data_IF_189073725279
#
_entry.id   IF_189073725279
#
_cell.length_a   1.000
_cell.length_b   1.000
_cell.length_c   1.000
_cell.angle_alpha   90.00
_cell.angle_beta   90.00
_cell.angle_gamma   90.00
#
_symmetry.space_group_name_H-M   'P 1'
#
loop_
_entity.id
_entity.type
_entity.pdbx_description
1 polymer ?
#
# COMPACT_ATOMS: atom_id res chain seq x y z
N UNK A 1 5.86 -7.16 4.17
CA UNK A 1 5.97 -5.24 4.86
C UNK A 1 5.46 -5.80 6.44
N UNK A 2 6.48 -5.43 6.93
CA UNK A 2 7.09 -5.25 8.17
C UNK A 2 5.98 -5.92 8.79
N UNK A 3 5.60 -6.63 9.93
CA UNK A 3 4.20 -7.39 11.29
C UNK A 3 5.03 -5.73 12.20
N UNK A 4 4.11 -4.93 12.46
CA UNK A 4 4.11 -3.93 12.82
C UNK A 4 3.70 -4.03 14.42
N UNK A 5 3.50 -4.96 14.66
CA UNK A 5 3.08 -6.19 15.48
C UNK A 5 3.65 -6.09 16.66
N UNK A 6 5.22 -6.32 15.76
CA UNK A 6 6.60 -7.07 16.60
C UNK A 6 7.46 -6.74 17.00
N UNK A 7 7.45 -5.35 16.21
CA UNK A 7 8.28 -4.07 16.80
C UNK A 7 8.61 -3.00 18.16
N UNK A 8 6.87 -3.46 18.38
CA UNK A 8 6.28 -2.53 19.24
C UNK A 8 7.42 -3.05 20.81
N UNK A 9 7.66 -4.27 21.24
CA UNK A 9 7.75 -4.73 22.48
C UNK A 9 9.25 -3.95 22.35
N UNK A 10 10.19 -3.76 22.01
CA UNK A 10 11.97 -3.85 22.36
C UNK A 10 12.03 -2.43 21.75
N UNK A 11 10.77 -1.50 21.87
CA UNK A 11 10.96 0.40 21.91
C UNK A 11 11.12 0.47 23.38
N UNK A 12 12.08 1.94 23.77
CA UNK A 12 12.55 2.49 24.64
C UNK A 12 10.63 2.73 25.77
N UNK A 13 10.88 2.92 27.33
CA UNK A 13 10.16 3.70 27.41
C UNK A 13 9.27 5.27 27.17
N UNK A 14 10.92 5.94 26.82
CA UNK A 14 10.48 7.26 26.52
C UNK A 14 9.61 7.71 25.26
N UNK A 15 9.51 6.25 24.42
CA UNK A 15 9.11 6.45 22.85
C UNK A 15 7.44 6.07 23.78
N UNK A 16 7.40 4.69 24.16
CA UNK A 16 6.01 4.41 24.18
C UNK A 16 5.24 5.45 25.29
N UNK A 17 5.50 6.23 25.34
CA UNK A 17 4.35 7.53 25.93
C UNK A 17 3.64 8.41 24.63
N UNK A 18 4.57 8.57 23.58
CA UNK A 18 4.22 9.11 21.90
C UNK A 18 3.37 8.19 21.51
N UNK A 19 3.83 6.69 21.80
CA UNK A 19 3.12 5.66 20.29
C UNK A 19 1.86 5.42 21.23
N UNK A 20 1.70 5.27 22.43
CA UNK A 20 0.48 4.72 22.96
C UNK A 20 -0.66 4.82 22.58
N UNK A 21 -0.77 6.56 22.10
CA UNK A 21 -2.34 7.12 21.60
C UNK A 21 -2.25 6.53 20.15
N UNK A 22 -0.84 6.79 19.40
CA UNK A 22 -1.20 6.06 17.85
C UNK A 22 -1.14 4.81 17.61
N UNK A 23 -0.51 4.14 18.34
CA UNK A 23 -0.92 2.22 18.17
C UNK A 23 -2.20 2.00 19.01
N UNK A 24 -2.64 2.32 19.56
CA UNK A 24 -4.08 2.40 19.91
C UNK A 24 -5.05 2.64 18.42
N UNK A 25 -4.77 3.75 17.89
CA UNK A 25 -5.35 4.53 16.91
C UNK A 25 -5.25 3.32 15.72
N UNK A 26 -4.08 2.88 15.07
CA UNK A 26 -3.89 1.85 14.43
C UNK A 26 -4.10 0.46 14.83
N UNK A 27 -4.15 -0.07 16.56
CA UNK A 27 -5.58 -0.79 16.67
C UNK A 27 -7.03 -1.03 16.20
N UNK A 28 -7.40 0.19 16.22
CA UNK A 28 -8.72 0.98 16.00
C UNK A 28 -9.39 0.97 14.93
N UNK A 29 -8.53 1.22 14.42
CA UNK A 29 -8.49 1.76 12.42
C UNK A 29 -8.36 0.58 11.73
N UNK A 30 -7.24 -0.18 12.03
CA UNK A 30 -7.18 -1.49 11.45
C UNK A 30 -7.39 -2.76 12.20
N UNK A 31 -8.30 -3.06 13.45
CA UNK A 31 -8.84 -4.32 14.59
C UNK A 31 -10.16 -4.50 13.17
N UNK A 32 -10.42 -3.63 12.38
CA UNK A 32 -11.86 -4.19 11.53
C UNK A 32 -10.95 -4.61 10.21
N UNK A 33 -9.71 -4.28 9.81
CA UNK A 33 -9.43 -4.40 8.63
C UNK A 33 -8.07 -5.00 8.71
N UNK A 34 -7.41 -6.01 8.81
CA UNK A 34 -6.18 -6.64 8.73
C UNK A 34 -5.73 -6.61 7.34
N UNK A 35 -4.95 -5.28 6.83
CA UNK A 35 -4.95 -4.79 5.49
C UNK A 35 -3.82 -5.84 4.99
N UNK A 36 -3.84 -6.90 4.45
CA UNK A 36 -2.41 -7.47 3.26
C UNK A 36 -2.76 -7.82 1.61
N UNK A 37 -2.30 -7.86 0.90
CA UNK A 37 -2.06 -8.08 -0.21
C UNK A 37 -2.87 -7.62 -1.36
N UNK A 38 -4.19 -7.10 -1.33
CA UNK A 38 -4.92 -6.84 -2.27
C UNK A 38 -5.45 -5.09 -2.69
N UNK A 39 -5.21 -4.62 -1.86
CA UNK A 39 -5.70 -2.81 -1.51
C UNK A 39 -4.29 -2.13 -2.42
N UNK A 40 -4.90 -2.02 -3.59
CA UNK A 40 -4.30 -0.97 -4.68
C UNK A 40 -3.90 0.47 -4.03
N UNK A 41 -2.71 0.80 -3.05
CA UNK A 41 -2.67 1.85 -2.67
C UNK A 41 -2.50 3.25 -3.78
N UNK A 42 -3.70 4.02 -3.37
CA UNK A 42 -4.04 5.61 -4.55
C UNK A 42 -3.82 6.42 -3.95
N UNK A 43 -2.13 7.10 -3.93
CA UNK A 43 -2.03 8.29 -3.60
C UNK A 43 -2.99 9.55 -4.06
N UNK A 44 -3.26 10.79 -3.57
CA UNK A 44 -3.60 11.89 -4.28
C UNK A 44 -3.47 12.49 -5.39
N UNK A 45 -4.02 12.57 -6.43
CA UNK A 45 -3.18 12.99 -7.54
C UNK A 45 -4.39 13.96 -8.11
N UNK A 46 -3.84 15.40 -8.85
CA UNK A 46 -4.79 16.10 -9.10
C UNK A 46 -5.32 16.33 -10.11
N UNK A 47 -4.53 14.98 -11.29
CA UNK A 47 -5.34 15.06 -12.70
C UNK A 47 -5.12 13.37 -12.69
N UNK A 48 -5.93 12.85 -12.93
CA UNK A 48 -6.47 11.12 -13.26
C UNK A 48 -6.73 11.12 -14.43
N UNK A 49 -5.60 10.58 -15.43
CA UNK A 49 -6.12 10.37 -16.93
C UNK A 49 -6.23 8.53 -17.33
N UNK A 50 -7.01 8.30 -17.55
CA UNK A 50 -7.27 6.53 -18.05
C UNK A 50 -7.14 6.71 -19.63
N UNK A 51 -5.95 5.92 -20.18
CA UNK A 51 -5.36 5.86 -21.41
C UNK A 51 -5.79 4.13 -22.10
N UNK A 52 -7.08 4.26 -23.02
CA UNK A 52 -7.45 2.93 -23.44
C UNK A 52 -6.78 2.98 -24.88
N UNK A 53 -5.71 1.57 -24.71
CA UNK A 53 -4.94 1.47 -25.67
C UNK A 53 -5.74 -0.01 -26.48
N UNK A 54 -6.35 0.16 -27.95
CA UNK A 54 -7.04 -0.81 -28.75
C UNK A 54 -6.22 -2.11 -29.48
N UNK A 55 -5.73 -2.61 -28.97
CA UNK A 55 -4.69 -3.66 -30.00
C UNK A 55 -5.98 -4.31 -30.44
N UNK A 56 -6.14 -4.26 -31.98
CA UNK A 56 -7.37 -4.85 -33.21
C UNK A 56 -6.39 -5.65 -34.02
N UNK A 57 -6.77 -6.38 -34.45
CA UNK A 57 -6.67 -7.03 -36.19
C UNK A 57 -7.78 -6.10 -37.18
N UNK A 58 -7.84 -6.30 -38.27
CA UNK A 58 -8.40 -5.65 -39.28
C UNK A 58 -10.05 -5.71 -38.85
N UNK A 59 -10.11 -6.46 -38.38
CA UNK A 59 -12.22 -6.15 -37.96
C UNK A 59 -11.89 -5.16 -36.59
N UNK A 60 -12.43 -4.01 -37.14
CA UNK A 60 -13.58 -2.91 -36.41
C UNK A 60 -13.87 -3.41 -35.19
N UNK A 61 -14.13 -1.93 -34.49
CA UNK A 61 -14.64 -2.16 -32.78
C UNK A 61 -15.76 -2.37 -32.61
N UNK A 62 -16.42 -3.15 -33.17
CA UNK A 62 -17.64 -3.73 -32.85
C UNK A 62 -17.69 -4.17 -31.75
N UNK A 63 -19.23 -3.79 -30.85
CA UNK A 63 -19.31 -4.08 -29.31
C UNK A 63 -18.05 -4.05 -28.21
N UNK A 64 -17.62 -2.67 -28.89
CA UNK A 64 -16.73 -1.92 -27.70
C UNK A 64 -17.32 -0.41 -27.61
N UNK A 65 -18.16 -0.27 -26.57
CA UNK A 65 -18.37 1.30 -26.64
C UNK A 65 -17.71 2.29 -25.29
N UNK A 66 -16.84 2.72 -26.01
CA UNK A 66 -15.80 3.52 -25.34
C UNK A 66 -16.37 4.33 -24.40
N UNK A 67 -17.84 5.40 -24.92
CA UNK A 67 -18.06 6.25 -24.73
C UNK A 67 -18.99 5.57 -23.61
N UNK A 68 -19.66 4.64 -24.00
CA UNK A 68 -20.69 4.06 -22.74
C UNK A 68 -19.06 4.02 -21.15
N UNK A 69 -18.69 3.43 -21.17
CA UNK A 69 -17.39 3.46 -20.33
C UNK A 69 -17.03 4.56 -19.50
N UNK A 70 -16.91 5.94 -20.53
CA UNK A 70 -16.19 7.18 -20.17
C UNK A 70 -17.68 7.65 -19.48
N UNK A 71 -18.51 7.55 -19.93
CA UNK A 71 -20.22 8.40 -19.00
C UNK A 71 -20.37 7.78 -17.93
N UNK A 72 -19.94 6.32 -17.50
CA UNK A 72 -20.41 5.49 -16.31
C UNK A 72 -19.40 6.53 -15.33
N UNK A 73 -18.40 7.17 -15.94
CA UNK A 73 -17.16 7.53 -14.61
C UNK A 73 -17.93 9.32 -14.65
N UNK A 74 -17.81 9.82 -15.88
CA UNK A 74 -18.06 10.98 -16.11
C UNK A 74 -19.37 11.39 -15.32
N UNK A 75 -20.78 10.89 -15.52
CA UNK A 75 -21.91 10.89 -14.71
C UNK A 75 -21.54 11.22 -13.45
N UNK A 76 -20.75 10.12 -12.94
CA UNK A 76 -20.74 10.07 -11.23
C UNK A 76 -19.62 11.52 -10.65
N UNK A 77 -18.68 11.82 -11.83
CA UNK A 77 -17.87 13.06 -11.90
C UNK A 77 -18.73 14.18 -11.10
N UNK A 78 -19.64 14.28 -12.34
CA UNK A 78 -20.61 15.55 -12.57
C UNK A 78 -21.60 15.40 -10.90
N UNK A 79 -21.96 14.31 -10.86
CA UNK A 79 -22.92 13.88 -9.70
C UNK A 79 -21.99 14.36 -8.17
N UNK A 80 -20.65 14.91 -8.26
CA UNK A 80 -19.83 14.90 -7.11
C UNK A 80 -19.97 13.48 -6.45
N UNK A 81 -19.74 12.18 -7.44
CA UNK A 81 -19.66 10.79 -6.48
C UNK A 81 -18.32 10.12 -6.36
N UNK A 82 -17.68 10.65 -7.36
CA UNK A 82 -16.32 9.70 -7.57
C UNK A 82 -15.23 10.63 -6.86
N UNK A 83 -14.91 11.65 -7.50
CA UNK A 83 -13.96 12.37 -7.37
C UNK A 83 -13.39 13.16 -6.28
N UNK A 84 -12.56 13.86 -5.75
CA UNK A 84 -12.01 14.07 -4.06
C UNK A 84 -11.41 15.68 -4.39
N UNK A 85 -11.77 16.84 -3.68
CA UNK A 85 -11.25 18.05 -3.87
C UNK A 85 -11.63 18.61 -5.18
N UNK A 86 -10.51 19.41 -5.77
CA UNK A 86 -9.97 19.45 -7.21
C UNK A 86 -9.14 18.64 -8.17
N UNK A 87 -9.72 17.22 -7.96
CA UNK A 87 -9.27 16.49 -8.82
C UNK A 87 -10.31 16.46 -10.47
N UNK A 88 -9.15 16.22 -11.41
CA UNK A 88 -9.92 15.93 -12.78
C UNK A 88 -10.06 15.08 -13.01
N UNK A 89 -10.52 14.38 -14.04
CA UNK A 89 -10.01 12.65 -15.03
C UNK A 89 -10.79 13.13 -16.15
N UNK A 90 -9.83 12.33 -16.73
CA UNK A 90 -9.88 12.43 -18.08
C UNK A 90 -9.61 11.18 -18.98
N UNK A 91 -10.31 10.94 -20.08
CA UNK A 91 -10.07 9.68 -20.83
C UNK A 91 -9.10 10.00 -22.27
N UNK A 92 -8.69 8.99 -22.50
CA UNK A 92 -7.65 9.23 -24.36
C UNK A 92 -7.79 7.75 -24.65
N UNK A 93 -7.86 7.96 -25.87
CA UNK A 93 -7.95 6.47 -26.92
C UNK A 93 -6.63 6.41 -27.76
N UNK A 94 -5.79 5.45 -27.78
CA UNK A 94 -5.11 5.04 -29.08
C UNK A 94 -5.30 3.82 -29.51
N UNK A 95 -5.16 3.75 -30.62
CA UNK A 95 -5.74 2.46 -31.89
C UNK A 95 -4.38 1.98 -32.35
N UNK A 96 -3.86 0.55 -31.91
CA UNK A 96 -3.00 0.30 -32.08
C UNK A 96 -2.94 -1.38 -33.53
N UNK A 97 -2.96 -1.50 -34.77
CA UNK A 97 -2.81 -2.76 -35.09
C UNK A 97 -2.17 -3.94 -34.84
N UNK A 98 -2.67 -4.95 -34.74
CA UNK A 98 -1.64 -6.03 -34.89
C UNK A 98 -0.81 -6.15 -35.64
N UNK A 99 -0.81 -6.15 -36.89
CA UNK A 99 0.04 -6.18 -37.69
C UNK A 99 1.01 -5.32 -37.75
N UNK A 100 0.83 -4.08 -37.16
CA UNK A 100 2.30 -3.11 -36.37
C UNK A 100 2.96 -3.13 -35.36
N UNK A 101 2.35 -4.15 -34.98
CA UNK A 101 2.63 -4.13 -33.37
C UNK A 101 3.14 -5.59 -33.38
N UNK A 102 4.05 -6.00 -33.27
CA UNK A 102 5.24 -7.62 -33.85
C UNK A 102 5.23 -7.94 -31.65
N UNK A 103 5.60 -6.79 -31.13
CA UNK A 103 5.62 -6.58 -29.42
C UNK A 103 4.31 -7.16 -29.73
N UNK A 104 3.12 -7.07 -29.51
CA UNK A 104 1.95 -7.49 -29.23
C UNK A 104 1.66 -8.68 -29.36
N UNK A 105 1.83 -8.74 -30.67
CA UNK A 105 1.58 -10.34 -30.93
C UNK A 105 2.60 -11.39 -30.16
N UNK A 106 3.64 -11.15 -30.01
CA UNK A 106 4.64 -11.52 -29.01
C UNK A 106 4.23 -12.07 -27.95
N UNK A 107 3.60 -10.76 -27.19
CA UNK A 107 3.25 -10.39 -25.89
C UNK A 107 1.42 -11.72 -25.61
N UNK A 108 1.34 -11.88 -26.91
CA UNK A 108 -0.22 -12.90 -26.37
C UNK A 108 0.34 -14.30 -26.73
N UNK A 109 1.20 -14.71 -27.67
CA UNK A 109 1.65 -16.22 -27.54
C UNK A 109 2.74 -16.42 -26.54
N UNK A 110 3.29 -15.82 -26.37
CA UNK A 110 4.24 -15.59 -24.79
C UNK A 110 2.91 -16.06 -23.73
N UNK A 111 1.93 -15.45 -23.38
CA UNK A 111 0.70 -15.74 -22.71
C UNK A 111 0.21 -16.63 -22.34
N UNK A 112 -0.12 -17.16 -23.62
CA UNK A 112 -0.54 -18.38 -23.85
C UNK A 112 -0.63 -19.38 -23.77
N UNK A 113 -1.61 -20.23 -22.45
CA UNK A 113 -0.98 -21.34 -21.79
C UNK A 113 -1.93 -22.16 -22.03
N UNK A 114 -2.45 -24.16 -21.84
CA UNK A 114 -3.23 -24.95 -21.96
C UNK A 114 -3.09 -25.29 -20.84
N UNK A 115 -4.71 -25.71 -20.57
CA UNK A 115 -5.28 -26.26 -19.31
C UNK A 115 -6.07 -27.77 -20.04
N UNK A 116 -5.88 -28.76 -19.14
CA UNK A 116 -6.56 -29.79 -18.94
C UNK A 116 -7.85 -30.07 -18.31
N UNK A 117 -9.11 -29.68 -18.68
CA UNK A 117 -10.07 -29.92 -17.38
C UNK A 117 -10.60 -31.48 -17.83
N UNK A 118 -11.36 -32.50 -17.14
CA UNK A 118 -12.08 -33.55 -17.02
C UNK A 118 -13.65 -33.29 -16.68
N UNK A 119 -14.37 -33.12 -17.97
CA UNK A 119 -15.91 -33.14 -17.66
C UNK A 119 -16.15 -34.52 -17.34
N UNK A 120 -17.30 -34.70 -16.36
CA UNK A 120 -18.14 -35.67 -15.52
C UNK A 120 -19.72 -35.81 -16.42
N UNK A 121 -20.13 -36.01 -17.59
CA UNK A 121 -21.33 -36.55 -17.76
C UNK A 121 -21.39 -37.72 -17.96
N UNK A 122 -21.11 -38.61 -17.19
CA UNK A 122 -21.63 -40.45 -17.72
C UNK A 122 -20.24 -41.34 -18.65
N UNK A 123 -19.23 -39.69 -19.19
CA UNK A 123 -18.08 -40.36 -19.65
C UNK A 123 -16.91 -39.57 -20.09
N UNK A 124 -16.01 -40.25 -19.43
CA UNK A 124 -14.47 -39.18 -18.83
C UNK A 124 -14.06 -38.93 -19.92
N UNK A 125 -14.16 -37.65 -20.66
CA UNK A 125 -13.60 -37.01 -21.60
C UNK A 125 -12.37 -35.98 -21.24
N UNK A 126 -11.10 -36.17 -21.57
CA UNK A 126 -10.66 -34.87 -21.81
C UNK A 126 -10.43 -33.76 -22.55
N UNK A 127 -10.37 -32.57 -21.80
CA UNK A 127 -10.89 -31.40 -22.88
C UNK A 127 -9.39 -30.42 -22.32
N UNK A 128 -8.68 -30.11 -23.63
CA UNK A 128 -7.98 -29.24 -23.77
C UNK A 128 -8.24 -27.99 -24.23
N UNK A 129 -8.31 -27.14 -23.11
CA UNK A 129 -8.74 -25.59 -23.08
C UNK A 129 -7.50 -24.35 -22.79
N UNK A 130 -7.70 -23.37 -23.79
CA UNK A 130 -6.05 -22.53 -24.24
C UNK A 130 -6.87 -21.35 -23.31
N UNK A 131 -5.66 -20.41 -22.27
CA UNK A 131 -6.65 -19.46 -22.11
C UNK A 131 -5.21 -18.68 -21.68
N UNK A 132 -5.15 -17.05 -21.47
CA UNK A 132 -3.96 -16.31 -21.38
C UNK A 132 -3.90 -15.74 -19.40
N UNK A 133 -2.31 -16.31 -19.35
CA UNK A 133 -1.72 -15.92 -18.16
C UNK A 133 -1.65 -14.32 -17.61
N UNK A 134 -2.64 -13.94 -17.04
CA UNK A 134 -2.64 -12.20 -16.88
C UNK A 134 -1.43 -11.68 -15.95
N UNK A 135 -0.52 -12.42 -15.34
CA UNK A 135 0.56 -12.62 -14.83
C UNK A 135 1.54 -12.19 -15.51
N UNK A 136 1.86 -13.36 -17.05
CA UNK A 136 3.15 -13.04 -18.31
C UNK A 136 2.68 -11.78 -18.60
N UNK A 137 1.54 -12.02 -19.45
CA UNK A 137 0.98 -10.40 -19.62
C UNK A 137 1.31 -9.23 -19.32
N UNK A 138 1.19 -8.77 -17.88
CA UNK A 138 1.84 -7.91 -17.41
C UNK A 138 2.81 -7.78 -16.89
N UNK A 139 3.55 -8.75 -16.96
CA UNK A 139 5.50 -8.87 -16.77
C UNK A 139 5.69 -8.60 -18.03
N UNK A 140 6.02 -9.13 -18.90
CA UNK A 140 5.96 -9.01 -20.57
C UNK A 140 4.99 -7.42 -21.10
N UNK A 141 4.48 -7.29 -21.07
CA UNK A 141 4.10 -5.42 -21.17
C UNK A 141 4.91 -4.36 -20.16
N UNK A 142 5.35 -4.76 -19.52
CA UNK A 142 5.97 -3.64 -18.32
C UNK A 142 7.59 -3.72 -18.55
N UNK A 143 7.97 -5.18 -19.19
CA UNK A 143 9.57 -5.48 -19.80
C UNK A 143 9.78 -4.76 -20.93
N UNK A 144 8.42 -4.14 -21.85
CA UNK A 144 8.30 -3.50 -23.23
C UNK A 144 7.87 -2.21 -23.36
N UNK A 145 7.22 -2.01 -21.89
CA UNK A 145 6.80 -0.60 -21.90
C UNK A 145 6.51 0.59 -23.02
N UNK A 146 8.08 1.09 -23.01
CA UNK A 146 8.60 1.77 -24.41
C UNK A 146 8.66 1.54 -25.59
N UNK A 147 8.76 0.34 -25.83
CA UNK A 147 8.00 -0.51 -27.46
C UNK A 147 6.48 -0.49 -27.28
N UNK A 148 5.75 -0.87 -26.90
CA UNK A 148 4.10 -0.03 -26.64
C UNK A 148 3.93 1.13 -26.89
N UNK A 149 4.97 2.15 -25.99
CA UNK A 149 4.25 3.43 -26.04
C UNK A 149 4.43 4.09 -27.56
N UNK A 150 5.95 3.19 -27.89
CA UNK A 150 6.51 3.97 -29.68
C UNK A 150 5.83 3.66 -30.43
N UNK A 151 5.09 2.39 -30.74
CA UNK A 151 4.06 1.36 -31.59
C UNK A 151 3.00 2.14 -31.50
N UNK A 152 2.15 2.68 -30.29
CA UNK A 152 1.16 3.57 -29.84
C UNK A 152 1.09 4.70 -30.46
N UNK A 153 1.93 5.38 -30.69
CA UNK A 153 2.58 6.78 -30.93
C UNK A 153 1.92 7.64 -29.81
N UNK A 154 1.69 6.65 -28.20
CA UNK A 154 1.89 7.76 -27.08
C UNK A 154 2.63 9.05 -26.34
N UNK A 155 1.69 9.83 -26.25
CA UNK A 155 2.55 11.05 -26.30
C UNK A 155 3.73 10.78 -24.70
N UNK A 156 4.40 11.51 -24.14
CA UNK A 156 5.16 11.20 -22.84
C UNK A 156 4.44 11.65 -21.90
N UNK A 157 5.11 11.16 -20.52
CA UNK A 157 4.21 11.03 -19.39
C UNK A 157 3.65 12.34 -19.08
N UNK A 158 2.32 12.71 -18.84
CA UNK A 158 1.96 13.83 -18.79
C UNK A 158 2.01 13.82 -17.13
N UNK A 159 2.29 15.29 -16.36
CA UNK A 159 1.83 15.20 -15.21
C UNK A 159 0.59 15.06 -14.45
N UNK A 160 0.31 13.55 -13.73
CA UNK A 160 -0.69 13.61 -13.06
C UNK A 160 -0.37 11.60 -12.67
N UNK A 161 -1.74 10.86 -12.73
CA UNK A 161 -1.82 9.39 -12.48
C UNK A 161 -1.99 9.15 -14.01
N UNK A 162 -1.20 8.46 -14.24
CA UNK A 162 -1.62 7.95 -15.87
C UNK A 162 -2.05 6.48 -15.63
N UNK A 163 -3.04 5.70 -16.27
CA UNK A 163 -3.66 4.35 -15.93
C UNK A 163 -3.99 3.91 -17.18
N UNK A 164 -2.70 3.18 -18.14
CA UNK A 164 -2.71 2.40 -19.07
C UNK A 164 -3.86 1.15 -19.14
N UNK A 165 -5.29 1.21 -19.60
CA UNK A 165 -5.77 -0.06 -20.29
C UNK A 165 -5.67 -0.34 -21.44
N UNK A 166 -4.94 -1.83 -21.37
CA UNK A 166 -4.88 -2.33 -23.06
C UNK A 166 -5.43 -3.37 -22.87
N UNK A 167 -6.80 -3.08 -24.41
CA UNK A 167 -7.77 -3.90 -24.89
C UNK A 167 -6.98 -4.84 -26.08
N UNK A 168 -6.81 -6.44 -25.92
CA UNK A 168 -6.38 -6.84 -26.85
C UNK A 168 -7.81 -7.80 -27.30
N UNK A 169 -8.20 -6.98 -28.66
CA UNK A 169 -9.39 -7.79 -29.35
C UNK A 169 -8.81 -8.81 -30.69
N UNK A 170 -8.76 -9.91 -29.93
CA UNK A 170 -7.89 -11.00 -30.79
C UNK A 170 -9.24 -11.70 -31.86
N UNK A 171 -8.40 -11.87 -33.38
CA UNK A 171 -9.41 -12.45 -34.25
C UNK A 171 -9.48 -13.42 -34.09
N UNK A 172 -9.36 -14.58 -33.27
CA UNK A 172 -9.32 -16.06 -33.32
C UNK A 172 -10.83 -16.51 -32.42
N UNK A 173 -11.08 -17.52 -33.22
CA UNK A 173 -12.92 -18.10 -33.02
C UNK A 173 -12.77 -18.83 -31.60
N UNK A 174 -11.43 -19.21 -31.20
CA UNK A 174 -11.58 -19.65 -29.56
C UNK A 174 -11.56 -18.58 -28.26
N UNK A 175 -12.29 -19.38 -27.30
CA UNK A 175 -12.59 -18.24 -26.74
C UNK A 175 -10.97 -18.02 -25.55
N UNK A 176 -10.55 -17.10 -25.35
CA UNK A 176 -9.12 -16.95 -25.21
C UNK A 176 -9.78 -15.78 -23.67
N UNK A 177 -9.41 -16.64 -22.32
CA UNK A 177 -9.56 -15.38 -21.35
C UNK A 177 -9.25 -15.67 -20.08
N UNK A 178 -8.61 -14.18 -19.55
CA UNK A 178 -7.43 -14.05 -18.68
C UNK A 178 -7.83 -15.13 -17.45
N UNK A 179 -6.94 -15.83 -17.26
CA UNK A 179 -6.40 -16.76 -15.93
C UNK A 179 -8.14 -17.50 -16.03
N UNK A 180 -8.74 -17.77 -17.36
CA UNK A 180 -9.71 -18.94 -17.61
C UNK A 180 -10.75 -18.26 -17.08
N UNK A 181 -10.91 -17.39 -16.85
CA UNK A 181 -12.35 -16.70 -16.02
C UNK A 181 -12.62 -15.47 -16.29
N UNK A 182 -11.51 -14.38 -16.64
CA UNK A 182 -12.02 -12.95 -16.26
C UNK A 182 -11.43 -12.52 -17.86
N UNK A 183 -12.74 -11.41 -18.12
CA UNK A 183 -12.52 -10.74 -19.51
C UNK A 183 -11.22 -9.70 -19.24
N UNK A 184 -10.73 -8.84 -18.27
CA UNK A 184 -10.09 -8.03 -17.95
C UNK A 184 -9.92 -8.52 -16.05
N UNK A 185 -8.83 -8.13 -16.03
CA UNK A 185 -7.78 -8.17 -14.71
C UNK A 185 -7.03 -6.27 -14.42
N UNK A 186 -7.57 -6.19 -13.27
CA UNK A 186 -6.31 -4.83 -12.63
C UNK A 186 -5.46 -5.29 -11.59
N UNK A 187 -4.38 -4.60 -12.33
CA UNK A 187 -2.88 -4.48 -11.80
C UNK A 187 -2.66 -3.43 -11.13
N UNK A 188 -1.73 -2.73 -10.12
CA UNK A 188 -1.78 -1.50 -10.00
C UNK A 188 -1.43 -0.52 -10.63
N UNK A 189 -0.48 -0.84 -12.04
CA UNK A 189 -0.03 0.01 -12.57
C UNK A 189 -0.81 -0.22 -14.03
N UNK A 190 -1.65 -1.08 -14.29
CA UNK A 190 -1.97 -1.02 -15.47
C UNK A 190 -3.31 -1.64 -15.33
N UNK A 191 -4.80 -1.88 -16.63
CA UNK A 191 -5.44 -2.72 -16.41
C UNK A 191 -5.31 -3.41 -18.22
N UNK A 192 -5.32 -4.89 -18.25
CA UNK A 192 -5.38 -5.87 -19.14
C UNK A 192 -6.70 -6.20 -19.46
N UNK A 193 -7.35 -6.39 -20.88
CA UNK A 193 -8.82 -7.55 -20.81
C UNK A 193 -8.47 -7.53 -22.22
N UNK A 194 -8.93 -8.49 -22.51
CA UNK A 194 -9.42 -9.54 -23.76
C UNK A 194 -10.85 -10.10 -23.66
N UNK A 195 -11.06 -9.98 -26.03
CA UNK A 195 -11.65 -9.89 -26.24
C UNK A 195 -11.36 -11.15 -27.65
N UNK A 196 -12.36 -12.01 -28.09
CA UNK A 196 -12.19 -12.96 -29.22
C UNK A 196 -13.22 -12.85 -29.52
N UNK A 197 -13.44 -13.76 -31.13
CA UNK A 197 -14.45 -13.32 -31.82
C UNK A 197 -15.72 -14.04 -31.57
N UNK A 198 -15.67 -15.35 -30.54
CA UNK A 198 -16.59 -15.68 -30.27
C UNK A 198 -17.41 -14.79 -29.50
N UNK A 199 -19.23 -14.88 -29.05
CA UNK A 199 -19.71 -13.57 -28.38
C UNK A 199 -20.20 -13.98 -27.35
N UNK A 200 -20.28 -15.58 -27.34
CA UNK A 200 -20.66 -16.19 -25.52
C UNK A 200 -19.80 -17.35 -25.50
N UNK A 201 -19.79 -17.85 -23.84
CA UNK A 201 -19.19 -18.81 -23.77
C UNK A 201 -20.01 -19.18 -22.43
N UNK A 202 -20.07 -20.33 -21.99
CA UNK A 202 -20.61 -21.24 -20.98
C UNK A 202 -19.41 -20.60 -20.23
N UNK A 203 -20.16 -19.91 -18.25
CA UNK A 203 -18.95 -20.03 -17.77
C UNK A 203 -18.98 -20.95 -16.32
N UNK A 204 -17.78 -20.78 -15.51
CA UNK A 204 -18.04 -22.15 -14.40
C UNK A 204 -19.24 -21.89 -13.37
N UNK A 205 -19.50 -20.90 -13.15
CA UNK A 205 -20.95 -20.13 -12.58
C UNK A 205 -22.24 -20.60 -12.84
N UNK A 206 -23.03 -21.24 -11.61
CA UNK A 206 -24.41 -21.91 -11.92
C UNK A 206 -25.44 -20.99 -10.87
N UNK A 207 -26.30 -20.80 -11.78
CA UNK A 207 -27.60 -19.88 -10.74
C UNK A 207 -28.73 -20.44 -11.20
N UNK A 208 -28.82 -21.00 -9.77
CA UNK A 208 -30.69 -22.03 -9.01
C UNK A 208 -30.34 -23.25 -10.15
N UNK A 209 -29.49 -23.63 -10.81
CA UNK A 209 -29.03 -24.98 -11.20
C UNK A 209 -29.06 -24.91 -12.85
N UNK A 210 -29.21 -22.98 -13.34
CA UNK A 210 -28.69 -22.94 -14.79
C UNK A 210 -27.35 -22.20 -14.81
N UNK A 211 -26.80 -22.86 -15.82
CA UNK A 211 -24.82 -22.18 -16.36
C UNK A 211 -25.58 -20.53 -16.97
N UNK A 212 -24.62 -20.22 -16.25
CA UNK A 212 -24.42 -18.12 -16.57
C UNK A 212 -23.35 -17.94 -17.54
N UNK A 213 -23.98 -17.44 -18.95
CA UNK A 213 -23.43 -16.95 -19.96
C UNK A 213 -22.71 -15.97 -19.72
N UNK A 214 -21.52 -16.31 -20.44
CA UNK A 214 -20.40 -14.70 -20.39
C UNK A 214 -20.59 -14.10 -21.43
N UNK A 215 -20.81 -12.77 -22.05
CA UNK A 215 -20.65 -12.25 -23.22
C UNK A 215 -18.94 -11.51 -23.63
N UNK A 216 -18.22 -12.36 -24.35
CA UNK A 216 -17.14 -12.18 -24.49
C UNK A 216 -16.57 -11.27 -25.22
N UNK A 217 -17.87 -10.59 -25.93
CA UNK A 217 -17.09 -9.49 -26.49
C UNK A 217 -17.92 -8.20 -26.00
N UNK A 218 -18.51 -7.86 -24.97
CA UNK A 218 -19.10 -6.96 -24.36
C UNK A 218 -17.85 -7.19 -22.82
N UNK A 219 -17.26 -6.01 -23.18
CA UNK A 219 -16.13 -5.24 -21.66
C UNK A 219 -16.04 -4.27 -21.03
N UNK A 220 -17.51 -3.22 -21.45
CA UNK A 220 -18.07 -2.25 -20.88
C UNK A 220 -18.06 -2.75 -19.02
N UNK A 221 -18.50 -3.60 -18.89
CA UNK A 221 -18.83 -4.03 -17.03
C UNK A 221 -17.23 -4.02 -16.56
N UNK A 222 -16.83 -5.32 -17.05
CA UNK A 222 -15.76 -5.73 -16.58
C UNK A 222 -14.56 -4.83 -16.64
N UNK A 223 -14.32 -3.87 -17.83
CA UNK A 223 -13.18 -2.66 -18.09
C UNK A 223 -13.32 -1.51 -16.73
N UNK A 224 -15.21 -0.96 -16.42
CA UNK A 224 -15.21 -0.17 -15.66
C UNK A 224 -15.02 -1.02 -14.21
N UNK A 225 -15.16 -2.08 -14.06
CA UNK A 225 -14.34 -2.96 -12.77
C UNK A 225 -13.12 -2.82 -12.61
N UNK A 226 -12.56 -3.03 -13.70
CA UNK A 226 -11.30 -2.97 -13.11
C UNK A 226 -10.69 -2.02 -13.21
N UNK A 227 -10.69 -0.84 -13.99
CA UNK A 227 -10.50 0.15 -13.79
C UNK A 227 -10.90 1.26 -12.10
N UNK A 228 -12.30 0.77 -11.95
CA UNK A 228 -12.47 1.50 -10.72
C UNK A 228 -11.60 0.35 -9.17
N UNK A 229 -10.92 -0.85 -9.55
CA UNK A 229 -9.48 -1.20 -9.05
C UNK A 229 -8.26 -0.88 -8.40
N UNK A 230 -7.92 -0.73 -10.31
CA UNK A 230 -6.53 0.39 -10.20
C UNK A 230 -6.58 1.50 -9.68
N UNK A 231 -7.48 2.33 -10.50
CA UNK A 231 -7.70 4.07 -10.56
C UNK A 231 -7.41 4.54 -9.17
N UNK A 232 -8.69 3.55 -8.42
CA UNK A 232 -9.34 3.99 -6.72
C UNK A 232 -9.29 2.92 -5.77
N UNK A 233 -8.74 1.87 -6.15
CA UNK A 233 -8.46 0.79 -5.23
C UNK A 233 -9.52 -0.31 -4.70
N UNK A 234 -10.53 0.53 -5.35
CA UNK A 234 -12.11 -0.16 -5.12
C UNK A 234 -12.09 -2.07 -5.40
N UNK A 235 -12.51 -2.51 -4.09
CA UNK A 235 -11.92 -3.93 -4.56
C UNK A 235 -13.61 -4.53 -5.24
N UNK A 236 -13.33 -5.64 -5.60
CA UNK A 236 -14.45 -6.13 -6.10
C UNK A 236 -15.58 -6.58 -4.97
N UNK A 237 -16.96 -6.59 -4.84
CA UNK A 237 -17.82 -6.89 -4.01
C UNK A 237 -18.00 -8.23 -3.24
N UNK A 238 -17.73 -9.20 -4.42
CA UNK A 238 -18.05 -10.97 -3.61
C UNK A 238 -16.14 -10.66 -2.82
N UNK A 239 -15.08 -10.02 -2.54
CA UNK A 239 -14.52 -10.40 -1.96
C UNK A 239 -14.28 -9.49 -0.38
N UNK A 240 -13.87 -10.41 0.42
CA UNK A 240 -14.74 -10.16 1.93
C UNK A 240 -13.30 -10.40 2.53
N UNK A 241 -12.76 -9.74 3.51
CA UNK A 241 -11.68 -9.91 4.15
C UNK A 241 -12.29 -10.77 5.43
N UNK A 242 -11.57 -11.81 5.84
CA UNK A 242 -11.61 -12.79 7.19
C UNK A 242 -10.31 -12.70 8.20
N UNK A 243 -10.62 -11.55 9.43
CA UNK A 243 -9.66 -11.72 10.29
C UNK A 243 -9.19 -12.92 10.95
N UNK A 244 -9.93 -13.97 10.94
CA UNK A 244 -9.78 -15.85 11.37
C UNK A 244 -9.20 -16.06 10.62
N UNK A 245 -9.28 -15.39 9.58
CA UNK A 245 -8.29 -16.65 8.27
C UNK A 245 -6.62 -15.84 7.69
N UNK A 246 -6.81 -14.67 8.43
CA UNK A 246 -5.48 -14.03 7.33
C UNK A 246 -5.81 -13.80 6.41
N UNK A 247 -6.81 -13.62 5.98
CA UNK A 247 -6.75 -13.95 4.23
C UNK A 247 -8.26 -13.60 3.46
N UNK A 248 -8.34 -12.81 2.27
CA UNK A 248 -9.57 -12.54 1.36
C UNK A 248 -10.27 -14.16 1.14
N UNK A 249 -11.44 -13.90 1.32
CA UNK A 249 -12.59 -14.89 1.17
C UNK A 249 -13.50 -14.72 0.44
N UNK A 250 -14.18 -15.33 -0.97
CA UNK A 250 -15.07 -15.37 -1.85
C UNK A 250 -16.31 -15.35 -1.55
N UNK A 251 -17.37 -14.50 -1.26
CA UNK A 251 -18.74 -14.76 -0.94
C UNK A 251 -19.34 -13.67 -2.31
N UNK A 252 -20.05 -14.41 -3.03
CA UNK A 252 -20.86 -14.39 -3.91
C UNK A 252 -22.27 -13.01 -3.63
N UNK A 253 -22.56 -13.76 -2.50
CA UNK A 253 -23.80 -12.96 -1.91
C UNK A 253 -24.00 -11.33 -2.49
N UNK A 254 -22.84 -10.72 -2.67
CA UNK A 254 -22.75 -9.54 -3.02
C UNK A 254 -22.41 -9.21 -5.02
N UNK A 255 -22.49 -9.92 -5.06
CA UNK A 255 -22.11 -10.11 -6.66
C UNK A 255 -23.45 -9.80 -7.79
N UNK A 256 -24.39 -10.10 -6.81
CA UNK A 256 -25.45 -9.86 -7.53
C UNK A 256 -26.39 -8.21 -7.01
N UNK A 257 -26.49 -7.43 -8.24
CA UNK A 257 -26.81 -6.34 -8.11
C UNK A 257 -26.38 -4.90 -9.19
N UNK A 258 -26.06 -4.00 -7.96
CA UNK A 258 -25.87 -2.98 -8.63
C UNK A 258 -23.81 -2.47 -8.86
N UNK A 259 -23.60 -3.42 -9.52
CA UNK A 259 -21.94 -3.70 -9.46
C UNK A 259 -21.33 -3.68 -10.77
N UNK A 260 -20.05 -3.58 -11.49
CA UNK A 260 -19.91 -3.89 -11.96
C UNK A 260 -18.40 -4.96 -12.33
N UNK A 261 -18.69 -5.61 -10.86
CA UNK A 261 -17.50 -6.33 -10.33
C UNK A 261 -18.68 -8.27 -9.81
N UNK A 262 -18.06 -9.41 -10.65
CA UNK A 262 -18.73 -10.32 -10.43
C UNK A 262 -19.15 -11.22 -11.80
N UNK A 263 -19.71 -12.05 -11.54
CA UNK A 263 -20.24 -12.49 -12.84
C UNK A 263 -21.83 -12.95 -13.19
N UNK A 264 -22.40 -12.55 -11.67
CA UNK A 264 -23.69 -12.13 -11.68
C UNK A 264 -24.06 -10.84 -11.81
N UNK A 265 -23.75 -10.07 -12.17
CA UNK A 265 -23.99 -8.73 -12.44
C UNK A 265 -24.27 -8.27 -13.93
N UNK A 266 -25.02 -8.02 -14.51
CA UNK A 266 -25.20 -7.00 -15.91
C UNK A 266 -24.78 -5.69 -15.83
N UNK A 267 -24.90 -4.67 -15.12
CA UNK A 267 -24.91 -3.43 -14.79
C UNK A 267 -23.19 -2.71 -14.55
N UNK A 268 -23.07 -2.07 -15.49
CA UNK A 268 -21.62 -1.32 -15.05
C UNK A 268 -22.15 -0.18 -14.10
N UNK A 269 -23.04 0.60 -13.91
CA UNK A 269 -22.89 1.60 -13.19
C UNK A 269 -22.50 1.61 -11.23
N UNK A 270 -22.22 2.29 -10.97
CA UNK A 270 -21.99 2.52 -9.67
C UNK A 270 -22.71 2.55 -8.42
N UNK A 271 -22.75 1.89 -7.57
CA UNK A 271 -23.20 1.79 -6.15
C UNK A 271 -22.77 2.79 -5.45
N UNK A 272 -23.97 3.22 -4.12
CA UNK A 272 -23.24 4.18 -3.61
C UNK A 272 -21.48 3.67 -2.73
N UNK A 273 -21.91 2.58 -2.66
CA UNK A 273 -20.40 1.51 -1.77
C UNK A 273 -19.34 2.08 -2.56
N UNK A 274 -19.36 1.61 -3.18
CA UNK A 274 -18.18 2.00 -4.30
C UNK A 274 -17.97 3.23 -4.62
N UNK A 275 -18.55 4.28 -4.82
CA UNK A 275 -18.07 5.57 -4.94
C UNK A 275 -17.58 5.96 -4.06
N UNK A 276 -18.37 5.82 -2.29
CA UNK A 276 -17.96 5.98 -0.94
C UNK A 276 -16.95 5.12 -0.62
N UNK A 277 -16.06 4.43 -1.07
CA UNK A 277 -14.70 3.57 -1.09
C UNK A 277 -13.58 3.63 -1.86
N UNK A 278 -14.10 4.62 -3.51
CA UNK A 278 -13.08 5.13 -4.25
C UNK A 278 -12.40 6.83 -3.24
N UNK A 279 -13.32 7.47 -2.94
CA UNK A 279 -12.78 8.38 -2.00
C UNK A 279 -11.98 8.04 -0.64
N UNK A 280 -12.52 6.79 -0.05
CA UNK A 280 -12.30 6.82 1.19
C UNK A 280 -10.98 6.31 1.04
N UNK A 281 -10.62 5.01 0.33
CA UNK A 281 -9.23 4.59 -0.24
C UNK A 281 -8.29 5.46 0.03
N UNK A 282 -8.78 6.79 -0.73
CA UNK A 282 -8.04 7.61 -1.14
C UNK A 282 -7.00 8.40 0.17
N UNK A 283 -7.74 8.78 0.96
CA UNK A 283 -8.05 9.29 2.64
C UNK A 283 -7.14 8.65 2.70
N UNK A 284 -7.41 7.03 3.02
CA UNK A 284 -6.65 5.90 3.97
C UNK A 284 -5.38 5.66 3.66
N UNK A 285 -5.16 5.87 2.33
CA UNK A 285 -3.92 6.07 1.86
C UNK A 285 -2.58 7.00 2.24
N UNK A 286 -3.18 8.33 2.16
CA UNK A 286 -2.89 9.73 2.46
C UNK A 286 -2.25 9.63 4.06
N UNK A 287 -3.57 8.73 5.10
CA UNK A 287 -3.34 8.53 6.29
C UNK A 287 -2.12 7.43 6.69
N UNK A 288 -1.91 6.93 5.92
CA UNK A 288 -1.20 5.82 5.95
C UNK A 288 0.22 6.25 5.55
N UNK A 289 0.16 6.89 4.97
CA UNK A 289 1.54 7.51 4.53
C UNK A 289 1.94 8.67 5.93
N UNK A 290 1.11 9.56 6.27
CA UNK A 290 1.60 10.32 7.52
C UNK A 290 1.58 9.75 8.67
N UNK A 291 1.28 8.39 8.69
CA UNK A 291 1.13 7.53 10.09
C UNK A 291 2.62 7.08 10.03
N UNK A 292 2.55 6.81 9.17
CA UNK A 292 4.22 6.17 8.47
C UNK A 292 5.40 6.95 8.44
N UNK A 293 5.56 8.09 8.02
CA UNK A 293 6.15 9.05 8.32
C UNK A 293 6.61 9.71 9.13
N UNK A 294 5.50 9.89 9.96
CA UNK A 294 4.94 9.67 11.70
C UNK A 294 6.26 8.85 12.48
N UNK A 295 6.19 7.52 12.23
CA UNK A 295 6.78 6.97 12.73
C UNK A 295 8.09 6.75 12.77
N UNK A 296 8.41 7.16 10.91
CA UNK A 296 9.43 7.13 10.50
C UNK A 296 10.46 8.63 11.49
N UNK A 297 10.02 9.39 12.05
CA UNK A 297 10.74 10.64 12.37
C UNK A 297 10.72 10.15 14.05
N UNK A 298 9.73 9.40 14.63
CA UNK A 298 9.97 8.78 16.19
C UNK A 298 11.11 7.83 16.47
N UNK A 299 11.06 6.26 15.30
CA UNK A 299 12.10 6.10 15.22
C UNK A 299 14.00 7.01 15.22
N UNK A 300 13.84 7.99 14.38
CA UNK A 300 14.92 8.58 14.25
C UNK A 300 15.50 9.46 15.34
N UNK A 301 14.23 9.88 16.20
CA UNK A 301 14.54 10.56 17.37
C UNK A 301 14.94 9.53 18.61
N UNK A 302 14.50 8.33 18.44
CA UNK A 302 15.07 7.47 19.43
C UNK A 302 16.18 6.83 18.98
N UNK A 303 16.75 6.82 17.61
CA UNK A 303 17.92 6.55 17.13
C UNK A 303 19.23 7.42 17.97
N UNK A 304 18.89 8.89 18.13
CA UNK A 304 19.39 9.44 18.39
C UNK A 304 19.63 9.77 20.18
N UNK A 305 18.82 8.84 20.86
CA UNK A 305 18.93 8.65 22.48
C UNK A 305 17.78 9.60 23.10
N UNK A 306 16.78 10.05 22.11
CA UNK A 306 15.59 10.03 22.53
C UNK A 306 14.99 11.79 22.27
N UNK A 307 14.13 12.37 22.62
CA UNK A 307 13.61 13.60 22.21
C UNK A 307 14.44 14.31 23.10
N UNK A 308 14.16 14.35 24.20
CA UNK A 308 14.91 15.57 24.99
C UNK A 308 16.64 15.69 25.00
N UNK A 309 17.03 14.71 24.54
CA UNK A 309 18.85 14.93 24.44
C UNK A 309 18.89 15.60 23.16
N UNK A 310 18.09 14.98 21.93
CA UNK A 310 18.38 15.42 20.57
C UNK A 310 17.53 16.78 20.21
N UNK A 311 16.95 17.14 20.82
CA UNK A 311 15.71 18.14 20.84
C UNK A 311 16.32 19.20 22.11
N UNK A 312 17.03 20.59 21.67
CA UNK A 312 16.88 21.63 22.66
C UNK A 312 15.72 21.98 23.34
N UNK A 313 15.95 22.91 24.53
CA UNK A 313 14.79 23.22 25.14
C UNK A 313 13.64 24.40 24.52
N UNK A 314 14.20 24.72 23.47
CA UNK A 314 13.30 25.35 22.74
C UNK A 314 12.70 24.60 21.13
N UNK A 315 13.54 23.93 21.23
CA UNK A 315 12.93 22.86 19.49
C UNK A 315 12.46 21.95 20.03
N UNK A 316 12.12 21.40 21.55
CA UNK A 316 11.35 20.80 22.47
C UNK A 316 10.07 21.07 22.37
N UNK A 317 9.47 22.24 23.15
CA UNK A 317 8.51 22.39 23.11
C UNK A 317 7.79 22.82 22.03
N UNK A 318 8.51 23.36 20.37
CA UNK A 318 7.73 23.56 19.60
C UNK A 318 7.52 21.85 18.82
N UNK A 319 8.17 20.94 18.87
CA UNK A 319 8.39 19.94 18.40
C UNK A 319 6.72 18.84 19.49
N UNK A 320 6.49 19.20 20.68
CA UNK A 320 5.83 18.65 21.13
C UNK A 320 4.28 19.58 20.76
N UNK A 321 4.46 20.76 20.48
CA UNK A 321 2.99 21.50 20.10
C UNK A 321 2.67 21.18 18.75
N UNK A 322 3.71 20.88 17.76
CA UNK A 322 3.79 20.23 15.90
C UNK A 322 2.99 18.68 16.34
N UNK A 323 3.75 17.92 16.89
CA UNK A 323 3.00 16.97 17.54
C UNK A 323 1.87 16.66 18.00
N UNK A 324 1.87 17.55 19.26
CA UNK A 324 -0.24 17.65 19.32
C UNK A 324 -1.09 17.88 18.51
N UNK A 325 -0.51 19.10 17.60
CA UNK A 325 -1.35 19.26 16.34
C UNK A 325 -1.78 18.50 15.37
N UNK A 326 -0.32 17.86 15.32
CA UNK A 326 -0.79 16.96 14.25
C UNK A 326 -1.89 15.41 14.08
N UNK A 327 -1.20 15.25 15.63
CA UNK A 327 -2.88 14.30 16.11
C UNK A 327 -4.07 14.49 15.85
N UNK A 328 -3.88 16.13 16.76
CA UNK A 328 -5.33 16.62 16.48
C UNK A 328 -6.07 16.08 15.33
N UNK A 329 -4.75 17.11 13.84
CA UNK A 329 -5.94 16.81 12.67
C UNK A 329 -5.85 15.45 12.05
N UNK A 330 -5.17 14.64 12.75
CA UNK A 330 -5.35 12.55 12.40
C UNK A 330 -6.83 12.91 12.62
N UNK A 331 -7.01 12.66 14.27
CA UNK A 331 -8.22 12.58 14.91
C UNK A 331 -9.61 12.89 14.02
N UNK A 332 -9.01 14.92 13.85
CA UNK A 332 -10.43 15.53 13.15
C UNK A 332 -10.56 15.04 11.58
N UNK A 333 -9.69 14.24 11.06
CA UNK A 333 -9.79 13.82 9.79
C UNK A 333 -10.51 12.41 9.59
N UNK A 334 -10.50 11.62 10.98
CA UNK A 334 -10.97 10.27 10.91
C UNK A 334 -12.76 10.64 11.53
N UNK A 335 -12.65 11.25 12.10
CA UNK A 335 -13.69 11.74 12.61
C UNK A 335 -14.96 12.44 11.32
N UNK A 336 -14.18 13.36 10.59
CA UNK A 336 -14.80 13.94 9.45
C UNK A 336 -15.61 12.13 8.49
N UNK A 337 -14.14 11.83 7.93
CA UNK A 337 -14.70 10.65 7.49
C UNK A 337 -15.85 9.36 8.02
N UNK A 338 -15.83 9.60 9.08
CA UNK A 338 -16.50 8.43 9.68
C UNK A 338 -18.35 9.32 9.33
N UNK A 339 -18.38 10.86 9.40
CA UNK A 339 -19.53 11.69 8.91
C UNK A 339 -19.81 11.64 7.18
N UNK A 340 -18.98 11.11 6.34
CA UNK A 340 -19.18 10.97 4.97
C UNK A 340 -18.18 12.04 4.52
N UNK A 341 -17.57 13.39 5.58
CA UNK A 341 -17.17 14.59 4.89
C UNK A 341 -16.16 14.53 4.49
N UNK A 342 -15.72 14.44 3.21
CA UNK A 342 -14.36 13.58 2.62
C UNK A 342 -13.53 15.24 2.38
N UNK A 343 -14.09 16.11 2.04
CA UNK A 343 -13.19 17.52 1.52
C UNK A 343 -13.03 17.92 3.04
N UNK A 344 -13.34 17.81 4.41
CA UNK A 344 -13.30 17.94 5.34
C UNK A 344 -12.01 17.58 5.84
N UNK A 345 -12.57 15.82 5.60
CA UNK A 345 -11.06 15.07 6.02
C UNK A 345 -10.20 15.16 5.05
N UNK A 346 -9.99 15.64 3.85
CA UNK A 346 -8.93 15.72 2.98
C UNK A 346 -8.57 17.16 3.58
N UNK A 347 -9.05 18.12 4.29
CA UNK A 347 -8.16 19.39 4.69
C UNK A 347 -7.67 18.81 5.23
N UNK A 348 -8.33 18.46 6.56
CA UNK A 348 -7.11 17.99 8.05
C UNK A 348 -6.12 17.21 7.65
N UNK A 349 -6.14 16.30 6.88
CA UNK A 349 -4.92 15.71 6.34
C UNK A 349 -3.58 16.44 5.75
N UNK A 350 -4.05 17.01 4.67
CA UNK A 350 -3.08 17.73 4.10
C UNK A 350 -2.42 19.10 4.77
N UNK A 351 -3.50 19.48 5.86
CA UNK A 351 -2.92 20.56 6.72
C UNK A 351 -2.05 19.79 8.15
N UNK A 352 -2.03 18.62 8.39
CA UNK A 352 -1.18 17.61 9.25
C UNK A 352 0.15 17.17 8.41
N UNK A 353 0.17 17.35 7.16
CA UNK A 353 1.09 16.99 6.53
C UNK A 353 2.16 18.25 7.00
N UNK A 354 2.13 19.48 6.83
CA UNK A 354 2.49 20.75 7.33
C UNK A 354 3.18 20.76 8.43
N UNK A 355 2.39 20.10 9.40
CA UNK A 355 3.01 19.83 10.78
C UNK A 355 4.15 18.55 10.61
N UNK A 356 4.00 17.98 10.17
CA UNK A 356 5.17 16.98 9.96
C UNK A 356 6.22 17.18 9.37
N UNK A 357 5.89 17.75 8.11
CA UNK A 357 7.11 18.23 7.48
C UNK A 357 8.12 19.26 8.42
N UNK A 358 7.24 20.21 9.15
CA UNK A 358 7.80 21.19 10.13
C UNK A 358 8.43 20.37 11.07
N UNK A 359 7.92 19.07 12.11
CA UNK A 359 8.88 18.07 12.66
C UNK A 359 10.21 17.31 11.96
N UNK A 360 9.59 16.70 10.65
CA UNK A 360 10.71 16.32 9.94
C UNK A 360 12.13 17.40 9.89
N UNK A 361 11.76 17.98 9.85
CA UNK A 361 13.22 19.63 9.41
C UNK A 361 13.74 20.12 10.76
N UNK A 362 13.00 20.24 11.96
CA UNK A 362 13.15 20.38 13.62
C UNK A 362 14.25 18.72 13.63
N UNK A 363 13.96 17.84 13.41
CA UNK A 363 14.64 16.64 13.67
C UNK A 363 15.62 16.70 13.01
N UNK A 364 16.12 16.15 12.14
CA UNK A 364 17.14 16.36 10.96
C UNK A 364 17.99 17.85 10.90
N UNK A 365 17.63 19.08 11.30
CA UNK A 365 18.69 19.86 11.90
C UNK A 365 19.31 19.65 13.31
N UNK A 366 18.69 18.94 14.26
CA UNK A 366 18.89 18.90 15.10
C UNK A 366 19.78 17.33 15.63
N UNK A 367 19.46 16.68 14.42
CA UNK A 367 20.60 15.39 14.18
C UNK A 367 21.53 15.63 13.59
N UNK A 368 22.04 17.00 12.83
CA UNK A 368 23.46 17.64 12.30
C UNK A 368 23.96 18.02 13.16
N UNK A 369 23.14 18.65 14.04
CA UNK A 369 24.13 19.36 15.63
C UNK A 369 25.06 18.12 16.13
N UNK A 370 24.72 16.70 16.37
CA UNK A 370 25.16 16.33 17.08
C UNK A 370 26.31 15.71 16.57
N UNK A 371 27.45 16.25 17.69
CA UNK A 371 28.88 15.98 17.63
C UNK A 371 29.00 14.30 17.98
N UNK A 372 29.55 13.59 16.89
CA UNK A 372 29.97 11.79 17.16
C UNK A 372 30.91 12.26 18.47
N UNK A 373 30.59 11.93 19.56
CA UNK A 373 31.87 11.71 20.42
C UNK A 373 32.16 10.21 20.62
N UNK A 374 33.14 9.79 19.75
CA UNK A 374 33.38 8.75 19.81
C UNK A 374 34.28 8.50 21.52
N UNK A 375 33.70 7.60 21.98
CA UNK A 375 33.64 7.09 23.67
C UNK A 375 34.61 5.98 23.29
N UNK A 376 35.73 6.07 22.92
CA UNK A 376 36.90 4.88 22.80
C UNK A 376 36.94 3.73 23.98
N UNK A 377 37.28 4.37 25.31
CA UNK A 377 36.78 3.57 26.46
C UNK A 377 36.26 4.26 27.64
N UNK A 378 35.68 3.83 28.09
CA UNK A 378 34.93 4.17 29.71
C UNK A 378 36.25 3.84 30.84
N UNK A 379 37.42 4.64 31.35
CA UNK A 379 38.08 4.15 32.03
C UNK A 379 37.76 3.44 33.00
N UNK A 380 38.11 2.56 33.81
CA UNK A 380 37.74 1.79 34.83
C UNK A 380 37.98 2.64 36.11
N UNK A 381 37.11 2.48 36.83
CA UNK A 381 36.82 3.55 38.25
C UNK A 381 38.23 3.60 39.01
N UNK A 382 38.60 4.45 38.89
CA UNK A 382 39.55 4.61 40.01
C UNK A 382 39.73 3.76 41.56
N UNK A 383 40.72 2.89 41.17
CA UNK A 383 40.33 1.95 42.51
C UNK A 383 40.55 2.38 44.25
N UNK A 384 39.41 3.39 44.75
CA UNK A 384 39.53 4.70 45.64
C UNK A 384 40.21 3.19 46.87
N UNK A 385 39.31 2.08 46.66
CA UNK A 385 39.62 0.75 48.25
C UNK A 385 40.94 0.81 48.04
N UNK A 386 41.28 0.01 47.20
CA UNK A 386 43.26 -0.07 46.64
C UNK A 386 43.93 1.75 47.29
N UNK A 387 43.84 2.49 46.90
CA UNK A 387 44.27 3.75 47.39
C UNK A 387 44.11 4.08 48.80
N UNK A 388 42.87 3.70 49.40
CA UNK A 388 42.66 4.12 50.88
C UNK A 388 43.31 2.45 51.89
N UNK A 389 43.12 1.51 51.34
CA UNK A 389 43.87 0.46 51.87
C UNK A 389 45.51 0.76 52.01
N UNK A 390 46.21 0.85 51.11
CA UNK A 390 47.31 0.85 51.34
C UNK A 390 47.65 2.60 51.94
N UNK A 391 47.06 3.22 51.83
CA UNK A 391 47.48 4.88 52.45
C UNK A 391 47.05 4.34 53.90
N UNK A 392 45.90 3.45 54.18
CA UNK A 392 45.70 2.94 55.60
C UNK A 392 47.09 2.05 56.45
N UNK A 393 47.68 1.46 55.37
CA UNK A 393 48.67 0.47 55.82
C UNK A 393 49.75 1.22 56.14
N UNK A 394 50.18 1.86 55.23
CA UNK A 394 51.42 3.12 55.31
C UNK A 394 51.41 3.88 56.49
N UNK A 395 49.99 4.24 56.89
CA UNK A 395 50.20 5.02 58.38
C UNK A 395 50.22 4.34 58.99
N UNK A 396 49.79 2.88 59.57
CA UNK A 396 49.84 2.22 60.34
C UNK A 396 51.36 1.71 60.89
N UNK A 397 51.65 1.31 59.73
CA UNK A 397 53.45 0.95 59.70
C UNK A 397 54.26 2.42 59.87
N UNK A 398 53.72 3.76 59.85
CA UNK A 398 54.48 4.64 60.52
C UNK A 398 54.35 4.61 61.68
N UNK A 399 52.92 4.76 62.47
CA UNK A 399 52.41 4.66 63.43
C UNK A 399 53.03 3.71 64.70
N UNK A 400 53.61 2.14 63.69
CA UNK A 400 53.98 1.16 65.10
C UNK A 400 55.63 1.17 64.99
N UNK A 401 55.85 2.13 63.96
CA UNK A 401 57.25 2.39 63.63
C UNK A 401 57.99 3.65 64.87
N UNK A 402 56.76 4.65 65.18
CA UNK A 402 57.14 5.56 65.99
C UNK A 402 56.67 5.25 67.02
N UNK A 403 55.97 4.15 67.86
CA UNK A 403 55.76 3.42 69.27
C UNK A 403 56.77 2.64 69.32
N UNK A 404 57.34 2.19 68.53
CA UNK A 404 58.28 0.70 69.04
C UNK A 404 58.92 0.50 70.13
N UNK A 405 59.34 1.58 71.04
CA UNK A 405 59.89 1.50 71.89
C UNK A 405 58.62 1.47 73.26
N UNK A 406 57.69 1.85 73.07
CA UNK A 406 56.57 1.64 73.87
C UNK A 406 55.61 0.15 73.91
N UNK A 407 55.96 -0.04 72.60
CA UNK A 407 55.08 -1.81 72.41
C UNK A 407 55.95 -2.70 72.79
N UNK A 408 57.44 -2.63 72.18
CA UNK A 408 58.28 -3.68 72.53
C UNK A 408 59.10 -3.99 73.84
N UNK A 409 58.52 -3.11 75.01
CA UNK A 409 59.31 -2.89 76.65
C UNK A 409 59.00 -4.60 76.66
N UNK A 410 59.91 -5.86 76.47
CA UNK A 410 59.76 -7.01 76.95
C UNK A 410 60.55 -7.03 78.10
N UNK A 411 59.84 -7.78 79.21
CA UNK A 411 60.69 -7.96 80.44
C UNK A 411 62.13 -8.70 79.90
N UNK A 412 63.17 -8.08 80.30
CA UNK A 412 64.21 -8.87 80.31
C UNK A 412 64.57 -8.93 81.82
N UNK A 413 65.17 -10.10 82.19
CA UNK A 413 64.84 -11.15 83.50
C UNK A 413 66.31 -10.51 84.57
N UNK A 414 65.92 -10.39 85.87
CA UNK A 414 67.04 -10.99 86.71
C UNK A 414 67.74 -12.04 86.26
N UNK A 415 68.87 -11.80 85.97
CA UNK A 415 70.13 -12.14 87.11
C UNK A 415 71.42 -11.47 86.08
#
# INVERSE_FOLDING_TARGET
MIDTCGLIWELDPSIMGLLYPVTGFCLKCLSGTPCTLLRIPVPFEDKLIVEFIHVHGDGGSFGLDWKSIERTFIDEVNDRGLLLGDQGLSFKKYEVKFSECSICSFTIARATTSYTSRYLFDNYTLIVSEYLDSKRLHQTILESVDEFRRVGKLPEEEFGRVLPVYVFDLEVNTILLLDRYHQSVAFKDMVIAVRTKSTQTVSDYSCNGHHVFTQTRELERPLVGSILQSMWGVSPTHLVWSPRHNSSLVDYTWSVGQTPFGPFSEISSLSFVQKDAARRNVLLTSLNYSITSGIDVLESIAAHGGDRKLLKQNRHYEFIQRWNLFRYKLDKSISAMSHFDYEMALYYLRSSDHDLYAIHTLVYHASQELEALLVCFRDPPLPWMSLLLSGGAFFALLYVYAKREKLFRSKRKQF
#
